data_IF_723365936669
#
_entry.id   IF_723365936669
#
_cell.length_a   1.000
_cell.length_b   1.000
_cell.length_c   1.000
_cell.angle_alpha   90.00
_cell.angle_beta   90.00
_cell.angle_gamma   90.00
#
_symmetry.space_group_name_H-M   'P 1'
#
loop_
_entity.id
_entity.type
_entity.pdbx_description
1 polymer ?
#
# COMPACT_ATOMS: atom_id res chain seq x y z
N UNK A 1 19.68 -5.21 9.62
CA UNK A 1 20.13 -6.33 8.53
C UNK A 1 19.51 -5.60 7.28
N UNK A 2 20.03 -4.61 6.36
CA UNK A 2 19.25 -4.44 5.35
C UNK A 2 20.20 -5.03 4.17
N UNK A 3 19.55 -5.76 3.07
CA UNK A 3 19.90 -6.80 1.88
C UNK A 3 19.57 -6.55 0.40
N UNK A 4 19.62 -5.95 -0.41
CA UNK A 4 19.06 -6.73 -1.89
C UNK A 4 19.49 -7.92 -2.71
N UNK A 5 18.81 -9.13 -2.65
CA UNK A 5 19.70 -9.81 -3.80
C UNK A 5 18.34 -10.61 -4.64
N UNK A 6 18.90 -11.17 -5.69
CA UNK A 6 18.08 -11.93 -6.94
C UNK A 6 17.67 -13.75 -5.80
N UNK A 7 16.77 -13.73 -5.90
CA UNK A 7 16.41 -15.18 -5.71
C UNK A 7 14.82 -15.71 -6.82
N UNK A 8 15.82 -16.28 -7.61
CA UNK A 8 15.08 -17.06 -9.08
C UNK A 8 14.82 -15.61 -10.29
N UNK A 9 13.49 -15.74 -9.91
CA UNK A 9 12.82 -14.36 -10.58
C UNK A 9 12.59 -13.17 -9.58
N UNK A 10 12.50 -13.34 -8.76
CA UNK A 10 11.93 -11.95 -7.65
C UNK A 10 13.54 -11.37 -7.70
N UNK A 11 13.67 -9.84 -7.60
CA UNK A 11 13.96 -9.00 -6.30
C UNK A 11 13.48 -9.37 -5.00
N UNK A 12 14.44 -9.50 -4.15
CA UNK A 12 14.30 -9.58 -2.57
C UNK A 12 14.76 -8.23 -2.20
N UNK A 13 14.31 -7.36 -1.36
CA UNK A 13 14.78 -6.19 -0.10
C UNK A 13 14.86 -6.95 1.03
N UNK A 14 15.79 -7.66 1.79
CA UNK A 14 15.14 -8.25 3.32
C UNK A 14 15.62 -6.51 4.06
N UNK A 15 14.81 -6.09 4.55
CA UNK A 15 14.98 -4.30 5.33
C UNK A 15 13.88 -3.94 6.14
N UNK A 16 14.01 -3.15 7.42
CA UNK A 16 13.02 -2.30 8.19
C UNK A 16 11.97 -1.87 6.94
N UNK A 17 11.00 -1.44 7.87
CA UNK A 17 9.62 -1.37 7.36
C UNK A 17 9.92 -0.01 6.50
N UNK A 18 10.88 1.29 6.75
CA UNK A 18 10.90 2.40 5.94
C UNK A 18 11.17 1.90 4.63
N UNK A 19 12.18 1.32 4.86
CA UNK A 19 13.02 0.87 3.62
C UNK A 19 12.41 -0.02 2.71
N UNK A 20 11.40 -0.93 3.15
CA UNK A 20 10.46 -2.11 2.20
C UNK A 20 9.25 -0.94 1.92
N UNK A 21 9.00 0.27 2.40
CA UNK A 21 7.94 0.96 2.18
C UNK A 21 8.42 1.99 1.09
N UNK A 22 9.81 2.92 1.34
CA UNK A 22 10.13 3.28 0.07
C UNK A 22 10.48 2.52 -1.09
N UNK A 23 11.10 1.16 -1.24
CA UNK A 23 11.39 0.17 -2.08
C UNK A 23 9.84 -0.22 -2.80
N UNK A 24 9.11 -0.29 -2.41
CA UNK A 24 7.65 -0.92 -2.59
C UNK A 24 6.89 0.57 -3.64
N UNK A 25 6.94 1.54 -3.23
CA UNK A 25 6.76 2.95 -3.99
C UNK A 25 7.09 3.07 -5.12
N UNK A 26 8.49 2.92 -4.97
CA UNK A 26 9.59 2.90 -6.32
C UNK A 26 9.06 1.81 -7.23
N UNK A 27 8.87 0.50 -6.52
CA UNK A 27 8.57 -0.59 -7.40
C UNK A 27 7.16 -1.19 -8.18
N UNK A 28 5.93 -0.28 -7.44
CA UNK A 28 4.82 -0.98 -8.09
C UNK A 28 4.71 -0.25 -9.29
N UNK A 29 5.45 0.37 -10.16
CA UNK A 29 4.79 0.99 -11.05
C UNK A 29 5.91 0.31 -12.53
N UNK A 30 6.42 -0.24 -12.08
CA UNK A 30 8.09 -1.33 -12.69
C UNK A 30 7.95 -2.86 -12.77
N UNK A 31 7.09 -3.51 -11.71
CA UNK A 31 6.88 -4.54 -11.47
C UNK A 31 5.45 -5.02 -11.90
N UNK A 32 5.46 -6.48 -12.39
CA UNK A 32 4.07 -6.83 -12.07
C UNK A 32 3.24 -7.22 -10.81
N UNK A 33 4.54 -7.59 -9.87
CA UNK A 33 3.82 -8.50 -8.55
C UNK A 33 5.09 -7.40 -7.66
N UNK A 34 4.47 -7.32 -6.06
CA UNK A 34 5.33 -6.80 -5.22
C UNK A 34 4.69 -7.22 -4.12
N UNK A 35 5.28 -8.25 -3.25
CA UNK A 35 4.63 -8.81 -2.11
C UNK A 35 5.60 -8.34 -0.96
N UNK A 36 5.11 -8.11 0.37
CA UNK A 36 5.47 -7.99 1.70
C UNK A 36 5.33 -9.31 2.54
N UNK A 37 6.00 -9.56 3.15
CA UNK A 37 5.60 -10.67 4.23
C UNK A 37 6.42 -10.39 5.67
N UNK A 38 6.68 -8.63 5.55
CA UNK A 38 6.58 -7.99 7.46
C UNK A 38 8.46 -8.03 7.43
N UNK A 39 8.91 -8.52 6.87
CA UNK A 39 10.38 -9.16 6.76
C UNK A 39 11.12 -8.59 5.50
N UNK A 40 10.56 -8.75 4.21
CA UNK A 40 10.78 -8.90 3.22
C UNK A 40 9.92 -8.54 1.89
N UNK A 41 10.02 -7.35 1.11
CA UNK A 41 10.00 -7.08 0.02
C UNK A 41 10.23 -8.12 -1.44
N UNK A 42 9.61 -8.67 -2.14
CA UNK A 42 9.56 -9.58 -3.44
C UNK A 42 9.20 -8.83 -4.37
N UNK A 43 10.00 -8.83 -5.49
CA UNK A 43 9.32 -8.20 -6.69
C UNK A 43 9.62 -8.87 -7.93
N UNK A 44 8.58 -9.09 -8.92
CA UNK A 44 8.83 -9.57 -9.72
C UNK A 44 8.45 -9.16 -11.23
N UNK A 45 8.90 -8.97 -12.65
CA UNK A 45 9.92 -9.40 -13.08
C UNK A 45 11.34 -9.36 -12.00
N UNK A 46 12.56 -10.00 -12.01
CA UNK A 46 13.77 -9.89 -11.97
C UNK A 46 14.42 -8.90 -12.58
N UNK A 47 15.10 -7.57 -12.36
CA UNK A 47 15.56 -6.74 -13.11
C UNK A 47 17.04 -6.28 -12.26
N UNK A 48 17.90 -6.60 -12.78
CA UNK A 48 19.12 -6.46 -12.32
C UNK A 48 19.77 -4.96 -12.31
N UNK A 49 18.89 -4.15 -12.90
CA UNK A 49 18.97 -2.63 -12.70
C UNK A 49 18.16 -2.31 -11.69
N UNK A 50 17.33 -3.06 -10.41
CA UNK A 50 17.05 -2.77 -9.87
C UNK A 50 17.81 -2.55 -8.14
N UNK A 51 19.11 -3.83 -8.34
CA UNK A 51 19.06 -4.14 -6.87
C UNK A 51 20.45 -3.25 -6.70
N UNK A 52 20.77 -2.33 -7.14
CA UNK A 52 21.91 -1.11 -6.46
C UNK A 52 20.97 -0.25 -5.98
N UNK A 53 19.64 0.16 -6.83
CA UNK A 53 18.95 1.28 -5.90
C UNK A 53 18.10 0.96 -4.60
N UNK A 54 17.59 -0.55 -4.82
CA UNK A 54 16.93 -0.81 -3.60
C UNK A 54 18.17 -1.48 -2.58
N UNK A 55 19.30 -1.68 -2.95
CA UNK A 55 20.53 -1.66 -1.95
C UNK A 55 21.08 -0.04 -1.48
N UNK A 56 20.75 0.99 -1.93
CA UNK A 56 21.22 2.38 -1.31
C UNK A 56 20.23 2.44 -0.63
N UNK A 57 18.54 2.35 -0.63
CA UNK A 57 18.01 2.39 0.64
C UNK A 57 18.57 2.18 2.42
N UNK A 58 19.30 1.05 1.92
CA UNK A 58 20.32 0.33 3.23
C UNK A 58 21.25 1.72 4.07
N UNK A 59 21.40 3.09 3.18
CA UNK A 59 22.52 3.61 3.38
C UNK A 59 21.74 5.16 3.86
N UNK A 60 20.86 4.94 3.60
CA UNK A 60 19.70 6.39 3.57
C UNK A 60 19.95 6.84 5.47
N UNK A 61 19.57 7.79 5.31
CA UNK A 61 19.52 8.61 6.92
C UNK A 61 17.93 8.23 7.06
N UNK A 62 17.26 7.79 8.08
CA UNK A 62 15.71 7.12 8.16
C UNK A 62 15.30 8.35 7.96
N UNK A 63 15.31 9.94 8.65
CA UNK A 63 14.77 11.01 8.55
C UNK A 63 14.38 11.25 7.10
N UNK A 64 15.68 11.13 6.45
CA UNK A 64 15.53 11.96 4.71
C UNK A 64 14.65 10.76 4.02
N UNK A 65 14.69 9.51 4.56
CA UNK A 65 14.28 8.63 3.77
C UNK A 65 12.44 8.50 3.89
N UNK A 66 12.36 9.15 4.90
CA UNK A 66 11.09 9.48 5.79
C UNK A 66 10.63 10.37 4.98
N UNK A 67 11.30 11.26 4.68
CA UNK A 67 10.61 12.68 4.43
C UNK A 67 10.09 12.29 2.77
N UNK A 68 11.23 11.51 1.86
CA UNK A 68 10.58 11.01 0.51
C UNK A 68 9.69 10.39 0.36
N UNK A 69 9.19 9.57 1.13
CA UNK A 69 8.13 8.48 1.41
C UNK A 69 6.59 9.25 1.55
N UNK A 70 6.87 10.06 2.30
CA UNK A 70 6.16 11.30 2.74
C UNK A 70 5.60 11.46 1.14
N UNK A 71 6.72 12.34 0.57
CA UNK A 71 6.50 13.51 -0.69
C UNK A 71 5.75 12.67 -1.39
N UNK A 72 6.69 11.23 -2.33
CA UNK A 72 6.06 10.44 -2.91
C UNK A 72 4.20 10.16 -2.55
N UNK A 73 4.28 10.05 -1.26
CA UNK A 73 2.91 9.56 -0.98
C UNK A 73 1.69 10.21 -1.33
N UNK A 74 1.96 11.88 -0.77
CA UNK A 74 1.43 13.09 -0.72
C UNK A 74 1.57 13.78 -2.84
N UNK A 75 2.05 13.20 -3.57
CA UNK A 75 2.39 13.36 -4.69
C UNK A 75 1.16 12.70 -5.36
N UNK A 76 0.84 11.37 -4.80
CA UNK A 76 -0.12 10.58 -5.24
C UNK A 76 -1.72 11.01 -4.86
N UNK A 77 -1.52 11.92 -3.77
CA UNK A 77 -2.72 12.66 -2.76
C UNK A 77 -3.51 11.65 -2.28
N UNK A 78 -2.33 10.89 -1.55
CA UNK A 78 -2.68 10.47 0.11
C UNK A 78 -2.46 11.69 0.73
N UNK A 79 -3.11 11.45 2.08
CA UNK A 79 -3.11 12.28 3.24
C UNK A 79 -2.78 11.82 3.87
N UNK A 80 -1.48 11.85 4.90
CA UNK A 80 -0.61 11.28 5.75
C UNK A 80 -0.41 12.25 7.35
N UNK A 81 -1.12 10.85 7.99
CA UNK A 81 -0.74 11.37 8.86
C UNK A 81 0.74 11.47 9.67
N UNK A 82 1.53 11.64 9.76
CA UNK A 82 2.84 11.14 10.34
C UNK A 82 3.28 12.38 11.42
N UNK A 83 4.02 11.43 12.90
CA UNK A 83 4.99 12.09 14.04
C UNK A 83 5.94 11.03 13.50
N UNK A 84 6.17 10.41 13.89
CA UNK A 84 7.32 9.47 14.03
C UNK A 84 7.78 8.21 12.64
N UNK A 85 6.30 7.91 12.38
CA UNK A 85 6.09 7.14 11.63
C UNK A 85 4.30 7.19 11.00
N UNK A 86 4.15 6.67 10.27
CA UNK A 86 2.79 6.76 9.27
C UNK A 86 1.99 5.89 10.05
N UNK A 87 1.07 7.01 10.88
CA UNK A 87 0.20 6.81 11.74
C UNK A 87 -1.32 6.55 11.32
N UNK A 88 -1.97 7.00 10.48
CA UNK A 88 -2.74 7.28 9.38
C UNK A 88 -2.38 7.49 7.65
N UNK A 89 -2.58 6.79 6.51
CA UNK A 89 -3.25 6.92 5.40
C UNK A 89 -4.43 6.92 5.01
N UNK A 90 -5.00 8.19 4.25
CA UNK A 90 -6.07 8.53 4.14
C UNK A 90 -6.47 8.70 2.50
N UNK A 91 -6.94 7.60 1.78
CA UNK A 91 -7.56 8.56 0.02
C UNK A 91 -8.79 8.30 -0.30
N UNK A 92 -9.10 9.33 -0.85
CA UNK A 92 -10.58 9.24 -1.79
C UNK A 92 -10.57 8.94 -3.24
N UNK A 93 -11.32 8.34 -3.72
CA UNK A 93 -11.66 7.87 -5.18
C UNK A 93 -12.69 8.34 -5.77
N UNK A 94 -13.73 8.54 -6.83
CA UNK A 94 -14.69 8.23 -6.94
C UNK A 94 -14.84 6.49 -7.43
N UNK A 95 -15.98 6.69 -7.16
CA UNK A 95 -16.35 5.05 -7.09
C UNK A 95 -18.17 5.02 -7.79
N UNK A 96 -18.23 4.97 -9.26
CA UNK A 96 -19.34 4.94 -9.65
C UNK A 96 -19.97 6.19 -9.44
N UNK A 97 -21.81 6.54 -8.81
CA UNK A 97 -22.06 7.90 -8.79
C UNK A 97 -21.33 8.32 -7.53
N UNK A 98 -20.89 7.82 -6.63
CA UNK A 98 -20.67 8.39 -5.33
C UNK A 98 -18.76 8.24 -4.55
N UNK A 99 -18.37 8.66 -4.32
CA UNK A 99 -16.99 8.85 -3.74
C UNK A 99 -16.97 7.54 -2.61
N UNK A 100 -15.71 6.62 -2.60
CA UNK A 100 -15.09 5.57 -2.04
C UNK A 100 -13.91 6.97 -1.36
N UNK A 101 -13.76 6.51 0.31
CA UNK A 101 -12.82 6.68 1.01
C UNK A 101 -11.86 5.45 1.64
N UNK A 102 -10.93 5.36 1.63
CA UNK A 102 -10.14 4.19 2.33
C UNK A 102 -9.09 5.06 2.74
N UNK A 103 -9.75 4.73 3.94
CA UNK A 103 -8.46 4.58 5.66
C UNK A 103 -7.52 3.75 6.03
N UNK A 104 -5.91 4.00 6.21
CA UNK A 104 -5.38 2.86 7.36
C UNK A 104 -5.25 3.83 8.76
N UNK A 105 -5.24 3.14 9.35
CA UNK A 105 -5.21 3.45 10.87
C UNK A 105 -3.84 2.43 11.06
N UNK A 106 -2.80 2.83 10.24
CA UNK A 106 -1.28 1.91 10.40
C UNK A 106 -1.17 1.46 11.91
N UNK A 107 -1.54 2.15 13.22
CA UNK A 107 -1.37 2.11 14.47
C UNK A 107 -2.18 1.01 14.81
N UNK A 108 -3.15 1.16 14.86
CA UNK A 108 -4.21 -0.34 14.73
C UNK A 108 -4.19 -1.03 13.82
N UNK A 109 -3.59 -1.26 12.79
CA UNK A 109 -3.37 -2.20 12.07
C UNK A 109 -4.55 -2.49 10.93
N UNK A 110 -5.59 -1.52 10.73
CA UNK A 110 -6.88 -1.55 10.82
C UNK A 110 -6.78 -0.94 9.30
N UNK A 111 -7.54 -1.49 8.18
CA UNK A 111 -8.05 -0.56 6.63
C UNK A 111 -9.18 -0.71 7.28
N UNK A 112 -9.92 0.52 6.74
CA UNK A 112 -11.22 0.66 6.14
C UNK A 112 -11.94 1.52 5.12
N UNK A 113 -13.19 0.92 5.14
CA UNK A 113 -13.72 1.35 3.57
C UNK A 113 -15.00 2.44 4.24
N UNK A 114 -15.01 3.42 3.41
CA UNK A 114 -16.73 4.00 3.15
C UNK A 114 -16.67 4.59 2.28
N UNK A 115 -18.00 3.71 1.73
CA UNK A 115 -18.42 4.38 0.34
C UNK A 115 -19.57 4.91 0.60
N UNK A 116 -20.30 5.47 -0.09
CA UNK A 116 -21.61 6.38 -0.57
C UNK A 116 -22.72 5.57 -1.38
N UNK A 117 -21.50 4.62 -2.06
CA UNK A 117 -22.65 3.93 -2.91
C UNK A 117 -22.47 2.81 -2.75
N UNK A 118 -22.71 1.26 -4.04
CA UNK A 118 -22.71 0.03 -3.74
C UNK A 118 -21.99 -0.47 -4.53
N UNK A 119 -21.23 0.68 -5.38
CA UNK A 119 -19.83 0.63 -5.93
C UNK A 119 -18.57 0.49 -4.79
N UNK A 120 -17.10 -0.25 -4.74
CA UNK A 120 -17.06 -1.52 -5.26
C UNK A 120 -18.81 -2.48 -4.70
N UNK A 121 -18.67 -3.50 -4.80
CA UNK A 121 -20.07 -4.51 -4.52
C UNK A 121 -19.38 -5.05 -2.73
N UNK A 122 -20.09 -5.41 -2.11
CA UNK A 122 -19.72 -5.99 -1.16
C UNK A 122 -19.05 -7.51 -1.33
N UNK A 123 -19.24 -8.42 -2.41
CA UNK A 123 -18.69 -9.41 -2.80
C UNK A 123 -17.03 -9.09 -3.06
N UNK A 124 -16.99 -8.48 -3.88
CA UNK A 124 -15.58 -7.60 -4.35
C UNK A 124 -14.78 -7.35 -3.13
N UNK A 125 -15.24 -6.57 -2.23
CA UNK A 125 -14.52 -6.36 -1.13
C UNK A 125 -14.26 -7.36 -0.05
N UNK A 126 -14.89 -8.34 0.16
CA UNK A 126 -15.04 -9.64 0.27
C UNK A 126 -13.68 -10.46 -0.09
N UNK A 127 -13.76 -10.21 -0.96
CA UNK A 127 -12.46 -11.29 -1.91
C UNK A 127 -11.33 -10.63 -1.85
N UNK A 128 -11.06 -9.06 -1.23
CA UNK A 128 -9.96 -8.58 -0.87
C UNK A 128 -10.05 -8.64 0.92
N UNK A 129 -11.07 -9.69 1.42
CA UNK A 129 -10.67 -9.74 2.78
C UNK A 129 -11.27 -8.73 3.24
N UNK A 130 -12.28 -8.12 2.73
CA UNK A 130 -13.15 -7.39 3.97
C UNK A 130 -14.14 -7.88 4.45
N UNK A 131 -14.44 -7.64 5.85
CA UNK A 131 -16.01 -7.92 6.36
C UNK A 131 -16.91 -6.22 6.01
N UNK A 132 -17.82 -6.73 5.53
CA UNK A 132 -18.56 -5.49 4.42
C UNK A 132 -19.61 -5.75 5.66
N UNK A 133 -20.32 -4.24 5.71
CA UNK A 133 -21.38 -4.13 6.11
C UNK A 133 -22.40 -3.04 5.74
N UNK A 134 -23.52 -3.29 5.13
CA UNK A 134 -24.29 -2.39 4.19
C UNK A 134 -24.28 -1.25 5.16
N UNK A 135 -24.83 0.10 4.45
CA UNK A 135 -25.57 1.22 5.04
C UNK A 135 -26.52 1.34 4.13
N UNK A 136 -27.62 2.13 4.60
CA UNK A 136 -28.83 2.34 3.76
C UNK A 136 -28.22 3.25 2.67
N UNK A 137 -27.57 3.49 1.85
CA UNK A 137 -27.15 4.67 0.68
C UNK A 137 -25.80 3.87 0.19
N UNK A 138 -24.78 2.76 0.63
CA UNK A 138 -23.83 2.45 0.66
C UNK A 138 -23.30 1.70 1.53
N UNK A 139 -21.75 1.78 1.95
CA UNK A 139 -21.08 0.34 2.56
C UNK A 139 -20.08 1.02 3.92
N UNK A 140 -19.95 0.18 4.71
CA UNK A 140 -18.48 0.30 5.14
C UNK A 140 -18.12 -1.04 5.19
N UNK A 141 -16.96 -1.17 5.11
CA UNK A 141 -15.66 -2.55 4.85
C UNK A 141 -14.75 -2.19 6.21
N UNK A 142 -14.43 -3.45 6.89
CA UNK A 142 -12.76 -3.31 7.58
C UNK A 142 -11.95 -4.53 7.01
N UNK A 143 -11.11 -4.40 7.53
CA UNK A 143 -9.68 -5.60 7.41
C UNK A 143 -8.80 -4.75 7.59
N UNK A 144 -8.16 -6.27 8.98
CA UNK A 144 -6.43 -5.96 9.17
C UNK A 144 -5.66 -6.47 8.55
N UNK A 145 -4.77 -5.03 8.64
CA UNK A 145 -3.61 -5.47 7.49
C UNK A 145 -2.04 -6.16 8.60
N UNK A 146 -1.33 -5.73 8.08
CA UNK A 146 0.51 -6.06 8.35
C UNK A 146 1.34 -5.35 8.82
N UNK A 147 1.06 -4.30 7.78
CA UNK A 147 2.22 -3.16 7.40
C UNK A 147 1.37 -2.53 6.52
N UNK A 148 1.98 -0.80 6.38
CA UNK A 148 1.85 0.00 5.24
C UNK A 148 1.81 -0.50 3.68
N UNK A 149 2.81 -1.19 3.75
CA UNK A 149 2.79 -1.68 2.30
C UNK A 149 1.63 -2.74 1.86
N UNK A 150 1.15 -3.26 2.83
CA UNK A 150 -0.21 -4.28 2.56
C UNK A 150 -1.10 -3.16 2.44
N UNK A 151 -1.28 -2.53 3.25
CA UNK A 151 -2.80 -1.25 3.42
C UNK A 151 -2.37 -0.67 1.55
N UNK A 152 -1.18 -0.43 1.12
CA UNK A 152 -1.18 0.20 -0.28
C UNK A 152 -1.77 -0.66 -1.08
N UNK A 153 -0.93 -1.83 -1.18
CA UNK A 153 -1.12 -2.75 -2.17
C UNK A 153 -2.69 -3.03 -2.44
N UNK A 154 -3.45 -3.49 -0.94
CA UNK A 154 -5.05 -3.59 -1.14
C UNK A 154 -5.64 -2.27 -1.63
N UNK A 155 -5.32 -0.92 -1.46
CA UNK A 155 -5.88 0.32 -1.87
C UNK A 155 -5.43 0.19 -3.32
N UNK A 156 -4.56 0.07 -4.31
CA UNK A 156 -4.31 -0.63 -5.50
C UNK A 156 -5.38 -1.79 -6.00
N UNK A 157 -5.53 -2.61 -5.90
CA UNK A 157 -6.87 -3.62 -5.75
C UNK A 157 -8.12 -2.64 -5.75
N UNK A 158 -8.34 -1.98 -4.54
CA UNK A 158 -9.88 -1.25 -4.43
C UNK A 158 -10.24 -0.36 -5.57
N UNK A 159 -8.59 0.71 -5.75
CA UNK A 159 -9.19 1.59 -6.97
C UNK A 159 -8.97 0.52 -8.48
N UNK A 160 -8.55 -0.71 -8.49
CA UNK A 160 -9.05 -1.52 -9.75
C UNK A 160 -10.05 -1.42 -9.80
N UNK A 161 -10.84 -2.18 -8.52
CA UNK A 161 -11.84 -2.41 -8.56
C UNK A 161 -13.37 -1.12 -8.51
N UNK A 162 -12.86 -0.24 -8.14
CA UNK A 162 -13.56 1.25 -8.22
C UNK A 162 -13.92 1.83 -9.69
N UNK A 163 -12.36 1.58 -10.69
CA UNK A 163 -12.82 1.87 -11.79
C UNK A 163 -13.28 0.89 -12.81
N UNK A 164 -13.80 -0.57 -12.05
CA UNK A 164 -14.70 -1.31 -13.13
C UNK A 164 -16.14 -0.94 -12.88
N UNK A 165 -15.91 -0.29 -12.02
CA UNK A 165 -17.55 0.50 -11.73
C UNK A 165 -17.41 1.85 -13.20
#
# INVERSE_FOLDING_TARGET
MCKAYRDGDYVVLEAPDLERLAAYLALRGLVEEALDDGMRLRARPFSEHLLEPLESLCGDVPSDLLLDVLEALNSEGWLVDADRWIARLRRSLRAGPGILIYECDCRERLARIFSASSCPNSEALAGLGFKTRPLYTGLEAERGIKSVVEALAIYDGIEKLARSC
#
